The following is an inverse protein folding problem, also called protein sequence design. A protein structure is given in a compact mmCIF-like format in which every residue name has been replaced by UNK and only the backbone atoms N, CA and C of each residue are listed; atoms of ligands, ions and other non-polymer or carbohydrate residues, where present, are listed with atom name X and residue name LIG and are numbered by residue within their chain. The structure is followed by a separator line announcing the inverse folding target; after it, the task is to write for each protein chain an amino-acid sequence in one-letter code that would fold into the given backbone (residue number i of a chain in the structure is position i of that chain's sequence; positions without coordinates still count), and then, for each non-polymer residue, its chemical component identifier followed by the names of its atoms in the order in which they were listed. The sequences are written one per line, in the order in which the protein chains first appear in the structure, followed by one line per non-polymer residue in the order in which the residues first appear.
data_IF_674304607626
#
_entry.id   IF_674304607626
#
_cell.length_a   1.000
_cell.length_b   1.000
_cell.length_c   1.000
_cell.angle_alpha   90.00
_cell.angle_beta   90.00
_cell.angle_gamma   90.00
#
_symmetry.space_group_name_H-M   'P 1'
#
loop_
_entity.id
_entity.type
_entity.pdbx_description
1 polymer ?
#
# COMPACT_ATOMS: atom_id res chain seq x y z
N UNK A 1 12.72 -7.18 65.16
CA UNK A 1 12.42 -8.32 65.42
C UNK A 1 11.51 -8.81 63.87
N UNK A 2 11.98 -9.01 62.44
CA UNK A 2 11.19 -8.88 61.34
C UNK A 2 10.78 -10.96 61.33
N UNK A 3 9.25 -11.04 61.75
CA UNK A 3 9.10 -12.70 61.37
C UNK A 3 8.71 -12.84 59.94
N UNK A 4 9.66 -13.62 59.23
CA UNK A 4 9.52 -14.39 58.23
C UNK A 4 8.21 -14.96 58.06
N UNK A 5 7.54 -14.79 57.11
CA UNK A 5 6.47 -15.48 57.13
C UNK A 5 6.49 -17.00 56.21
N UNK A 6 6.60 -17.56 56.45
CA UNK A 6 6.77 -18.91 55.42
C UNK A 6 5.82 -19.63 54.10
N UNK A 7 6.46 -19.85 53.21
CA UNK A 7 5.82 -20.50 52.07
C UNK A 7 4.58 -20.94 52.00
N UNK A 8 4.73 -21.94 52.76
CA UNK A 8 3.23 -22.89 53.43
C UNK A 8 2.16 -21.74 54.01
N UNK A 9 2.37 -20.77 55.01
CA UNK A 9 0.98 -20.14 55.50
C UNK A 9 0.88 -19.29 54.38
N UNK A 10 1.24 -19.10 53.49
CA UNK A 10 1.07 -18.05 52.11
C UNK A 10 -0.18 -19.08 51.26
N UNK A 11 0.09 -20.30 50.98
CA UNK A 11 -0.75 -21.14 50.51
C UNK A 11 -1.86 -21.60 51.01
N UNK A 12 -1.81 -21.66 52.42
CA UNK A 12 -3.54 -21.95 53.03
C UNK A 12 -4.19 -20.60 53.40
N UNK A 13 -3.88 -19.35 53.38
CA UNK A 13 -4.79 -18.07 52.87
C UNK A 13 -5.20 -17.98 51.81
N UNK A 14 -4.45 -18.30 50.57
CA UNK A 14 -4.77 -18.43 49.51
C UNK A 14 -6.16 -18.80 49.10
N UNK A 15 -5.84 -20.66 49.60
CA UNK A 15 -7.36 -21.36 49.27
C UNK A 15 -8.28 -21.32 49.75
N UNK A 16 -8.54 -20.23 50.72
CA UNK A 16 -9.62 -19.99 51.52
C UNK A 16 -10.01 -19.08 50.91
N UNK A 17 -9.69 -18.33 50.04
CA UNK A 17 -10.58 -16.95 49.91
C UNK A 17 -10.74 -16.93 48.29
N UNK A 18 -10.91 -18.47 48.24
CA UNK A 18 -11.48 -19.37 46.53
C UNK A 18 -12.72 -19.27 46.25
N UNK A 19 -12.78 -20.39 47.64
CA UNK A 19 -14.12 -20.60 47.78
C UNK A 19 -15.34 -20.04 48.15
N UNK A 20 -15.30 -19.14 48.23
CA UNK A 20 -16.16 -17.78 48.59
C UNK A 20 -16.76 -17.55 47.67
N UNK A 21 -15.98 -17.17 46.71
CA UNK A 21 -16.87 -15.74 45.39
C UNK A 21 -17.31 -16.70 43.56
N UNK A 22 -17.91 -18.56 44.35
CA UNK A 22 -18.31 -19.34 42.78
C UNK A 22 -19.89 -19.30 42.63
N UNK A 23 -20.75 -17.55 43.65
CA UNK A 23 -22.20 -18.48 43.61
C UNK A 23 -22.70 -16.91 42.98
N UNK A 24 -22.46 -16.46 42.14
CA UNK A 24 -23.42 -15.59 41.12
C UNK A 24 -22.61 -14.92 39.55
N UNK A 25 -22.05 -16.34 39.15
CA UNK A 25 -21.79 -15.81 37.22
C UNK A 25 -23.05 -16.42 36.83
N UNK A 26 -24.04 -15.98 36.42
CA UNK A 26 -25.30 -16.23 35.39
C UNK A 26 -24.41 -16.52 34.33
N UNK A 27 -25.32 -17.09 33.36
CA UNK A 27 -24.81 -17.86 31.92
C UNK A 27 -24.40 -16.51 31.49
N UNK A 28 -23.31 -16.22 30.61
CA UNK A 28 -23.00 -14.86 30.02
C UNK A 28 -23.14 -15.10 28.54
N UNK A 29 -24.67 -14.42 28.39
CA UNK A 29 -25.03 -14.26 27.21
C UNK A 29 -23.88 -14.41 25.86
N UNK A 30 -23.68 -15.42 25.25
CA UNK A 30 -22.97 -15.31 24.37
C UNK A 30 -22.88 -14.19 23.55
N UNK A 31 -21.90 -13.37 23.64
CA UNK A 31 -21.75 -12.02 23.33
C UNK A 31 -22.15 -12.45 21.59
N UNK A 32 -23.32 -12.03 20.73
CA UNK A 32 -22.87 -12.31 19.32
C UNK A 32 -22.14 -11.81 18.43
N UNK A 33 -21.35 -12.44 18.26
CA UNK A 33 -19.84 -12.78 17.81
C UNK A 33 -20.36 -11.72 16.54
N UNK A 34 -19.80 -10.31 16.52
CA UNK A 34 -19.81 -9.39 15.48
C UNK A 34 -18.90 -9.94 14.71
N UNK A 35 -19.38 -9.75 13.20
CA UNK A 35 -18.88 -10.28 11.77
C UNK A 35 -17.37 -9.51 12.25
N UNK A 36 -15.73 -10.23 12.56
CA UNK A 36 -14.69 -9.22 12.84
C UNK A 36 -14.23 -8.58 11.25
N UNK A 37 -14.40 -7.28 11.46
CA UNK A 37 -14.06 -5.73 10.82
C UNK A 37 -13.03 -6.46 9.32
N UNK A 38 -13.70 -6.29 8.37
CA UNK A 38 -12.93 -6.78 6.98
C UNK A 38 -12.01 -5.76 7.26
N UNK A 39 -10.31 -6.81 6.70
CA UNK A 39 -9.70 -6.43 6.49
C UNK A 39 -9.35 -5.45 5.01
N UNK A 40 -8.03 -4.73 5.03
CA UNK A 40 -7.95 -4.18 3.64
C UNK A 40 -7.20 -4.67 2.73
N UNK A 41 -6.66 -5.73 2.95
CA UNK A 41 -6.35 -6.89 1.64
C UNK A 41 -7.88 -7.63 1.42
N UNK A 42 -8.51 -8.06 2.43
CA UNK A 42 -9.78 -8.82 1.49
C UNK A 42 -10.68 -7.99 1.06
N UNK A 43 -10.43 -6.79 0.96
CA UNK A 43 -11.70 -5.29 0.78
C UNK A 43 -10.99 -5.43 -0.82
N UNK A 44 -9.40 -4.76 -0.91
CA UNK A 44 -8.87 -5.11 -2.13
C UNK A 44 -9.22 -6.03 -2.92
N UNK A 45 -8.97 -7.20 -2.52
CA UNK A 45 -9.82 -8.77 -3.28
C UNK A 45 -10.69 -8.64 -3.65
N UNK A 46 -11.33 -8.20 -2.97
CA UNK A 46 -12.90 -8.04 -3.57
C UNK A 46 -13.33 -7.13 -4.47
N UNK A 47 -12.08 -5.51 -4.29
CA UNK A 47 -12.21 -5.06 -5.56
C UNK A 47 -11.61 -5.22 -6.85
N UNK A 48 -10.67 -6.06 -7.10
CA UNK A 48 -9.99 -6.36 -7.46
C UNK A 48 -10.54 -7.95 -8.86
N UNK A 49 -11.59 -8.24 -7.74
CA UNK A 49 -12.30 -9.21 -8.66
C UNK A 49 -13.70 -8.62 -9.02
N UNK A 50 -13.43 -7.54 -8.84
CA UNK A 50 -15.23 -7.36 -8.99
C UNK A 50 -15.41 -6.59 -10.86
N UNK A 51 -16.78 -6.19 -11.12
CA UNK A 51 -17.40 -5.68 -12.78
C UNK A 51 -16.86 -5.10 -13.21
N UNK A 52 -15.98 -3.79 -11.92
CA UNK A 52 -14.92 -2.58 -12.99
C UNK A 52 -13.44 -3.04 -12.29
N UNK A 53 -12.66 -2.50 -13.56
CA UNK A 53 -10.98 -2.81 -12.83
C UNK A 53 -11.02 -1.36 -11.85
N UNK A 54 -10.17 -1.18 -11.14
CA UNK A 54 -9.92 -0.69 -9.96
C UNK A 54 -8.28 -0.16 -10.43
N UNK A 55 -9.00 1.63 -9.93
CA UNK A 55 -7.82 2.47 -10.36
C UNK A 55 -7.67 2.35 -8.93
N UNK A 56 -5.76 3.07 -8.96
CA UNK A 56 -5.35 3.26 -7.91
C UNK A 56 -4.44 4.44 -8.37
N UNK A 57 -4.96 5.58 -7.54
CA UNK A 57 -4.35 6.80 -7.88
C UNK A 57 -2.41 6.29 -7.09
N UNK A 58 -2.40 6.95 -7.81
CA UNK A 58 -0.45 7.06 -7.35
C UNK A 58 -0.51 8.41 -6.19
N UNK A 59 -0.16 8.30 -4.96
CA UNK A 59 0.21 9.05 -3.88
C UNK A 59 1.34 8.91 -3.33
N UNK A 60 2.34 9.90 -2.55
CA UNK A 60 3.31 10.12 -2.64
C UNK A 60 3.42 10.65 -0.90
N UNK A 61 1.96 11.04 -0.20
CA UNK A 61 2.22 11.41 0.48
C UNK A 61 0.97 11.19 1.65
N UNK A 62 0.43 11.28 3.20
CA UNK A 62 -1.06 11.07 3.77
C UNK A 62 -1.66 12.21 2.93
N UNK A 63 -1.42 13.25 2.78
CA UNK A 63 -1.98 14.42 2.36
C UNK A 63 -2.81 14.12 0.63
N UNK A 64 -1.85 13.87 -0.35
CA UNK A 64 -2.31 13.04 -1.56
C UNK A 64 -3.46 12.01 -1.34
N UNK A 65 -2.95 11.10 -0.56
CA UNK A 65 -3.66 9.65 -0.57
C UNK A 65 -4.97 10.10 -0.24
N UNK A 66 -5.05 10.97 1.26
CA UNK A 66 -6.77 11.40 1.07
C UNK A 66 -7.11 12.39 0.45
N UNK A 67 -6.71 13.41 -0.62
CA UNK A 67 -7.32 13.63 -1.49
C UNK A 67 -7.59 12.79 -2.67
N UNK A 68 -7.22 11.81 -3.10
CA UNK A 68 -7.26 10.57 -4.20
C UNK A 68 -8.70 10.14 -2.99
N UNK A 69 -9.05 9.53 -1.65
CA UNK A 69 -9.95 9.31 -1.24
C UNK A 69 -11.18 10.26 -1.27
N UNK A 70 -11.09 11.44 -1.22
CA UNK A 70 -11.67 13.06 -1.44
C UNK A 70 -12.65 12.69 -2.59
N UNK A 71 -11.61 12.45 -3.67
CA UNK A 71 -12.30 12.30 -5.32
C UNK A 71 -12.90 11.01 -5.13
N UNK A 72 -13.10 10.06 -4.39
CA UNK A 72 -13.72 9.03 -4.74
C UNK A 72 -13.45 8.02 -5.34
N UNK A 73 -11.92 7.65 -5.44
CA UNK A 73 -10.96 6.70 -5.82
C UNK A 73 -11.29 5.57 -4.44
N UNK A 74 -11.15 4.28 -5.01
CA UNK A 74 -11.05 2.94 -4.51
C UNK A 74 -10.14 2.69 -3.66
N UNK A 75 -8.98 2.85 -4.58
CA UNK A 75 -7.52 2.29 -3.80
C UNK A 75 -6.57 3.64 -3.59
N UNK A 76 -5.21 3.43 -3.48
CA UNK A 76 -4.39 4.04 -3.45
C UNK A 76 -3.02 3.32 -3.98
N UNK A 77 -2.15 3.48 -5.04
CA UNK A 77 -0.70 3.34 -5.13
C UNK A 77 0.14 3.90 -3.80
N UNK A 78 0.94 3.64 -3.42
CA UNK A 78 2.28 4.55 -3.07
C UNK A 78 3.40 3.78 -3.94
N UNK A 79 4.14 4.52 -4.86
CA UNK A 79 5.28 3.85 -5.57
C UNK A 79 6.51 4.09 -4.54
N UNK A 80 7.61 3.14 -4.77
CA UNK A 80 8.89 3.14 -4.08
C UNK A 80 10.19 4.34 -4.74
N UNK A 81 9.58 4.85 -5.53
CA UNK A 81 10.28 6.01 -6.08
C UNK A 81 9.54 7.27 -5.93
N UNK A 82 8.56 7.08 -5.60
CA UNK A 82 7.74 8.34 -4.53
C UNK A 82 8.23 8.76 -3.18
N UNK A 83 8.62 7.30 -2.72
CA UNK A 83 8.60 7.15 -1.26
C UNK A 83 10.46 7.46 -1.21
N UNK A 84 11.26 7.09 -2.02
CA UNK A 84 12.71 7.41 -1.99
C UNK A 84 12.65 9.19 -2.40
N UNK A 85 11.80 10.07 -3.43
CA UNK A 85 12.26 11.30 -3.38
C UNK A 85 11.60 11.93 -2.03
N UNK A 86 10.03 11.55 -1.22
CA UNK A 86 9.78 12.28 -0.19
C UNK A 86 10.83 12.12 1.15
N UNK A 87 11.26 10.52 1.21
CA UNK A 87 12.10 10.28 2.15
C UNK A 87 13.66 11.24 2.50
N UNK A 88 13.61 11.43 1.17
CA UNK A 88 15.46 11.80 0.94
C UNK A 88 15.83 12.78 -0.23
N UNK A 89 14.31 13.07 -1.23
CA UNK A 89 15.05 13.90 -2.14
C UNK A 89 16.08 12.79 -3.23
N UNK A 90 16.06 11.44 -3.37
CA UNK A 90 16.81 10.90 -3.95
C UNK A 90 15.87 9.97 -5.30
N UNK A 91 16.73 9.76 -6.15
CA UNK A 91 16.32 8.64 -7.14
C UNK A 91 15.80 7.48 -6.97
N UNK A 92 15.04 6.71 -6.89
CA UNK A 92 14.56 5.15 -7.73
C UNK A 92 15.90 4.48 -7.57
N UNK A 93 17.04 4.32 -6.90
CA UNK A 93 18.01 3.59 -6.90
C UNK A 93 18.67 2.71 -5.52
N UNK A 94 17.56 2.05 -5.06
CA UNK A 94 17.45 1.00 -4.05
C UNK A 94 17.91 1.91 -2.83
N UNK A 95 18.13 3.30 -2.39
CA UNK A 95 18.72 3.51 -1.19
C UNK A 95 17.96 3.53 -0.01
N UNK A 96 16.55 4.05 -0.60
CA UNK A 96 15.73 3.63 0.91
C UNK A 96 15.65 2.37 1.13
N UNK A 97 15.92 1.71 1.98
CA UNK A 97 15.51 0.23 2.79
C UNK A 97 14.16 -0.07 2.46
N UNK A 98 13.92 -1.61 2.23
CA UNK A 98 12.20 -2.27 2.18
C UNK A 98 11.53 -1.91 3.62
N UNK A 99 12.62 -1.78 4.92
CA UNK A 99 11.84 -1.53 6.25
C UNK A 99 11.63 0.04 6.69
N UNK A 100 12.04 0.77 5.67
CA UNK A 100 11.88 2.19 5.62
C UNK A 100 10.41 2.55 4.25
N UNK A 101 10.62 1.72 3.58
CA UNK A 101 9.41 1.94 2.34
C UNK A 101 7.90 1.26 3.07
N UNK A 102 8.42 0.49 3.65
CA UNK A 102 6.60 -0.37 4.80
C UNK A 102 6.69 0.54 5.75
N UNK A 103 7.75 1.00 6.81
CA UNK A 103 7.35 2.21 7.23
C UNK A 103 6.22 3.32 6.86
N UNK A 104 6.98 4.20 6.02
CA UNK A 104 6.25 4.79 5.38
C UNK A 104 5.09 4.61 4.87
N UNK A 105 4.63 3.43 4.15
CA UNK A 105 3.87 3.48 2.93
C UNK A 105 2.11 2.66 4.74
N UNK A 106 2.90 2.14 5.88
CA UNK A 106 2.07 1.99 6.69
C UNK A 106 1.38 3.29 7.46
N UNK A 107 2.09 4.36 7.32
CA UNK A 107 1.64 5.77 8.08
C UNK A 107 0.38 6.33 6.77
N UNK A 108 0.63 6.07 5.39
CA UNK A 108 -0.41 6.34 4.69
C UNK A 108 -1.41 5.24 4.92
N UNK A 109 -1.63 3.53 4.76
CA UNK A 109 -2.26 3.11 5.22
C UNK A 109 -2.89 3.40 6.05
N UNK A 110 -2.71 3.84 7.51
CA UNK A 110 -3.08 4.37 8.85
C UNK A 110 -4.00 5.32 8.70
N UNK A 111 -4.01 6.32 7.83
CA UNK A 111 -4.47 7.28 7.49
C UNK A 111 -5.88 7.41 6.29
N UNK A 112 -6.34 6.37 5.74
CA UNK A 112 -6.91 6.72 4.85
C UNK A 112 -8.03 5.22 4.94
N UNK A 113 -8.77 5.38 4.78
CA UNK A 113 -9.97 4.63 4.51
C UNK A 113 -10.04 3.26 3.62
N UNK A 114 -9.39 3.55 2.68
CA UNK A 114 -9.57 2.66 1.06
C UNK A 114 -8.23 1.78 0.83
N UNK A 115 -7.84 0.64 0.37
CA UNK A 115 -6.90 -0.27 0.45
C UNK A 115 -5.51 0.62 -0.36
N UNK A 116 -4.38 0.30 0.34
CA UNK A 116 -3.36 0.88 -0.19
C UNK A 116 -2.22 -0.15 -0.68
N UNK A 117 -1.99 0.13 -1.63
CA UNK A 117 -1.05 -1.00 -2.65
C UNK A 117 0.88 -0.11 -2.40
N UNK A 118 1.33 -0.94 -1.75
CA UNK A 118 2.84 -0.74 -1.67
C UNK A 118 4.13 -1.07 -2.67
N UNK A 119 3.99 -0.54 -3.55
CA UNK A 119 5.64 -1.14 -4.02
C UNK A 119 6.56 -1.24 -3.56
N UNK A 120 7.00 -2.53 -2.70
CA UNK A 120 8.02 -2.75 -1.77
C UNK A 120 9.02 -3.23 -2.73
N UNK A 121 9.43 -2.57 -3.99
CA UNK A 121 10.84 -3.37 -4.65
C UNK A 121 10.74 -5.02 -4.71
N UNK A 122 12.33 -5.15 -4.31
CA UNK A 122 12.20 -6.51 -4.64
C UNK A 122 11.81 -7.86 -2.94
N UNK A 123 11.29 -6.79 -2.20
CA UNK A 123 11.00 -7.52 -0.93
C UNK A 123 11.93 -8.21 -0.16
N UNK A 124 13.32 -7.15 -0.24
CA UNK A 124 14.22 -8.22 0.28
C UNK A 124 14.91 -8.92 -0.24
N UNK A 125 14.39 -9.46 -1.51
CA UNK A 125 15.24 -10.15 -2.36
C UNK A 125 15.48 -11.92 -2.26
N UNK A 126 15.44 -12.01 -0.86
CA UNK A 126 15.16 -13.69 -0.34
C UNK A 126 14.54 -13.78 0.18
N UNK A 127 13.73 -15.28 0.21
CA UNK A 127 13.00 -15.86 0.81
C UNK A 127 13.07 -15.83 2.56
N UNK A 128 13.78 -15.65 3.24
CA UNK A 128 13.37 -15.28 4.66
C UNK A 128 13.21 -13.69 4.66
N UNK A 129 13.75 -13.03 3.86
CA UNK A 129 13.70 -11.05 4.50
C UNK A 129 12.51 -11.08 3.54
N UNK A 130 11.55 -11.80 2.69
CA UNK A 130 10.35 -11.73 2.02
C UNK A 130 9.50 -11.72 2.98
N UNK A 131 9.49 -13.33 3.74
CA UNK A 131 8.37 -13.33 5.06
C UNK A 131 8.49 -12.84 5.88
N UNK A 132 9.37 -12.07 6.19
CA UNK A 132 9.68 -11.49 7.53
C UNK A 132 8.91 -9.77 7.23
N UNK A 133 9.07 -9.42 6.12
CA UNK A 133 8.92 -7.85 5.41
C UNK A 133 7.11 -8.29 5.14
N UNK A 134 6.39 -9.18 4.41
CA UNK A 134 5.36 -9.39 4.37
C UNK A 134 4.62 -9.15 5.39
N UNK A 135 5.06 -9.83 6.40
CA UNK A 135 4.21 -10.01 7.98
C UNK A 135 4.39 -8.81 8.46
N UNK A 136 5.26 -7.80 8.13
CA UNK A 136 5.79 -6.41 8.74
C UNK A 136 4.66 -5.56 8.15
N UNK A 137 4.87 -5.83 6.55
CA UNK A 137 3.78 -4.79 5.64
C UNK A 137 2.06 -5.04 5.87
N UNK A 138 1.86 -6.33 6.06
CA UNK A 138 0.88 -6.47 6.73
C UNK A 138 0.32 -5.80 8.00
N UNK A 139 0.72 -5.77 9.02
CA UNK A 139 0.85 -5.68 10.30
C UNK A 139 0.63 -3.71 10.22
N UNK A 140 0.89 -3.50 9.66
CA UNK A 140 1.56 -1.93 9.12
C UNK A 140 -0.02 -1.33 8.31
N UNK A 141 -0.93 -2.68 8.19
CA UNK A 141 -2.04 -1.86 7.13
C UNK A 141 -2.25 -2.28 5.68
N UNK A 142 -0.77 -2.14 5.26
CA UNK A 142 -0.96 -2.68 4.09
C UNK A 142 -1.90 -3.65 3.37
N UNK A 143 -2.60 -3.68 2.37
CA UNK A 143 -3.94 -3.73 1.78
C UNK A 143 -3.22 -5.37 0.51
N UNK A 144 -1.93 -4.83 0.32
CA UNK A 144 -1.31 -4.94 -0.85
C UNK A 144 0.00 -4.56 -1.14
N UNK A 145 1.16 -5.55 -1.45
CA UNK A 145 2.62 -5.64 -1.43
C UNK A 145 2.91 -6.15 -3.14
N UNK A 146 3.17 -5.11 -4.10
CA UNK A 146 3.52 -5.35 -5.26
C UNK A 146 5.50 -5.41 -5.15
N UNK A 147 5.74 -6.49 -5.47
CA UNK A 147 7.20 -6.71 -5.51
C UNK A 147 7.80 -7.21 -6.94
N UNK A 148 9.30 -7.24 -6.91
CA UNK A 148 9.36 -7.45 -8.60
C UNK A 148 10.58 -8.52 -8.30
N UNK A 149 11.02 -8.83 -9.77
CA UNK A 149 11.63 -9.77 -9.50
C UNK A 149 13.11 -9.50 -9.90
N UNK A 150 13.46 -7.85 -9.95
CA UNK A 150 14.55 -7.09 -10.04
C UNK A 150 16.02 -7.64 -9.06
N UNK A 151 17.25 -7.82 -9.51
CA UNK A 151 18.42 -8.27 -9.13
C UNK A 151 18.60 -6.78 -7.93
N UNK A 152 18.54 -7.05 -6.43
CA UNK A 152 19.52 -5.80 -6.09
C UNK A 152 20.51 -5.44 -6.03
N UNK A 153 21.26 -6.05 -6.54
CA UNK A 153 22.50 -5.21 -6.97
C UNK A 153 22.29 -4.63 -8.68
N UNK A 154 21.50 -4.84 -9.01
CA UNK A 154 21.41 -3.91 -10.43
C UNK A 154 20.57 -2.92 -10.46
N UNK A 155 19.77 -2.59 -8.85
CA UNK A 155 19.04 -1.45 -8.72
C UNK A 155 19.90 -0.32 -8.70
N UNK A 156 20.64 0.37 -8.35
CA UNK A 156 22.06 1.18 -8.47
C UNK A 156 22.55 1.42 -9.57
N UNK A 157 22.35 0.59 -10.27
CA UNK A 157 23.21 0.99 -12.30
C UNK A 157 21.97 0.19 -13.03
N UNK A 158 20.29 0.50 -12.07
CA UNK A 158 18.90 -0.25 -12.97
C UNK A 158 18.94 0.47 -14.37
N UNK A 159 19.53 1.17 -14.82
CA UNK A 159 19.23 2.15 -15.88
C UNK A 159 20.75 1.49 -17.37
N UNK A 160 21.65 1.18 -16.62
CA UNK A 160 22.99 0.58 -17.57
C UNK A 160 22.78 -0.72 -17.11
N UNK A 161 22.66 -1.70 -16.52
CA UNK A 161 22.75 -2.91 -16.60
C UNK A 161 21.30 -3.85 -15.75
N UNK A 162 20.48 -3.80 -17.17
CA UNK A 162 19.31 -4.53 -16.27
C UNK A 162 19.75 -6.28 -15.86
N UNK A 163 18.94 -6.44 -15.16
CA UNK A 163 18.93 -7.77 -14.72
C UNK A 163 17.63 -8.22 -13.75
N UNK A 164 16.73 -9.64 -13.90
CA UNK A 164 16.26 -9.97 -13.19
C UNK A 164 16.70 -11.91 -12.44
N UNK A 165 16.24 -12.04 -11.10
CA UNK A 165 16.51 -12.71 -10.13
C UNK A 165 16.40 -14.33 -11.33
N UNK A 166 16.80 -15.08 -10.91
CA UNK A 166 16.60 -16.41 -11.75
C UNK A 166 14.67 -17.06 -11.18
N UNK A 167 14.11 -17.15 -11.93
CA UNK A 167 12.48 -17.22 -12.11
C UNK A 167 12.56 -18.36 -10.50
N UNK A 168 13.22 -19.43 -10.62
CA UNK A 168 12.98 -20.28 -9.34
C UNK A 168 12.94 -19.53 -8.33
N UNK A 169 13.96 -18.40 -8.19
CA UNK A 169 14.61 -17.48 -6.76
C UNK A 169 13.31 -16.67 -6.55
N UNK A 170 12.58 -16.32 -7.78
CA UNK A 170 11.12 -14.95 -7.68
C UNK A 170 9.78 -16.59 -6.79
N UNK A 171 10.01 -17.48 -7.81
CA UNK A 171 9.33 -18.24 -7.02
C UNK A 171 8.77 -18.56 -5.51
N UNK A 172 10.41 -19.00 -5.44
CA UNK A 172 10.56 -19.20 -3.64
C UNK A 172 10.00 -17.76 -2.52
N UNK A 173 10.58 -16.97 -3.08
CA UNK A 173 10.14 -15.77 -2.68
C UNK A 173 8.63 -15.35 -2.98
N UNK A 174 7.87 -15.52 -3.88
CA UNK A 174 6.31 -15.36 -3.87
C UNK A 174 5.50 -16.77 -2.77
N UNK A 175 6.25 -17.73 -2.76
CA UNK A 175 6.11 -19.04 -2.10
C UNK A 175 6.02 -18.70 -0.28
N UNK A 176 7.56 -17.80 0.07
CA UNK A 176 7.97 -17.09 1.64
C UNK A 176 6.50 -16.15 1.48
N UNK A 177 6.45 -14.69 0.33
CA UNK A 177 4.85 -14.23 0.86
C UNK A 177 3.97 -14.57 1.23
N UNK A 178 3.17 -15.48 0.52
CA UNK A 178 1.91 -16.53 0.83
C UNK A 178 2.20 -17.16 1.82
N UNK A 179 3.13 -17.94 2.24
CA UNK A 179 3.34 -18.37 3.84
C UNK A 179 3.11 -17.48 4.81
N UNK A 180 3.33 -16.13 4.83
CA UNK A 180 3.87 -15.60 5.50
C UNK A 180 2.20 -14.00 5.81
N UNK A 181 1.55 -14.09 4.96
CA UNK A 181 0.22 -13.16 4.86
C UNK A 181 -0.73 -13.83 5.49
N UNK A 182 -1.42 -13.15 6.16
CA UNK A 182 -3.55 -13.91 6.38
C UNK A 182 -3.99 -12.83 4.95
N UNK A 183 -4.36 -12.04 4.52
CA UNK A 183 -5.22 -11.27 3.58
C UNK A 183 -4.46 -10.28 2.77
N UNK A 184 -3.31 -9.87 2.98
CA UNK A 184 -2.83 -9.25 2.32
C UNK A 184 -2.82 -9.68 0.58
N UNK A 185 -2.49 -9.16 -0.03
CA UNK A 185 -2.69 -9.46 -1.59
C UNK A 185 -1.41 -9.32 -1.94
N UNK A 186 -0.73 -10.66 -3.04
CA UNK A 186 0.58 -10.51 -3.61
C UNK A 186 0.55 -10.06 -5.58
N UNK A 187 0.83 -8.63 -5.54
CA UNK A 187 1.27 -8.75 -7.07
C UNK A 187 2.60 -9.03 -7.43
N UNK A 188 3.01 -9.79 -8.02
CA UNK A 188 4.20 -9.78 -8.61
C UNK A 188 4.09 -9.20 -10.14
N UNK A 189 5.45 -8.41 -9.53
CA UNK A 189 5.86 -7.73 -10.71
C UNK A 189 7.34 -8.28 -11.70
N UNK A 190 6.78 -9.05 -13.02
CA UNK A 190 7.87 -9.27 -13.78
C UNK A 190 8.16 -8.36 -14.52
N UNK A 191 9.23 -8.08 -14.62
CA UNK A 191 10.06 -6.90 -15.47
C UNK A 191 10.93 -7.66 -16.32
N UNK A 192 11.06 -8.88 -16.74
CA UNK A 192 11.47 -9.64 -18.10
C UNK A 192 10.26 -8.71 -18.75
N UNK A 193 10.37 -8.32 -20.07
CA UNK A 193 11.55 -8.76 -21.51
C UNK A 193 13.00 -7.39 -21.09
N UNK A 194 13.00 -6.77 -20.16
CA UNK A 194 13.94 -5.84 -19.94
C UNK A 194 15.78 -6.29 -20.28
N UNK A 195 15.94 -7.38 -19.81
CA UNK A 195 17.52 -7.63 -20.53
C UNK A 195 17.31 -7.77 -21.65
N UNK A 196 16.50 -8.93 -22.91
CA UNK A 196 16.54 -9.50 -23.86
C UNK A 196 15.24 -8.67 -24.35
N UNK A 197 14.23 -8.30 -24.61
CA UNK A 197 12.84 -7.87 -25.22
C UNK A 197 12.27 -8.85 -25.50
N UNK A 198 12.26 -10.22 -24.40
CA UNK A 198 11.99 -11.83 -24.78
C UNK A 198 10.29 -11.35 -24.27
N UNK A 199 8.89 -11.52 -24.92
CA UNK A 199 7.79 -11.39 -24.84
C UNK A 199 7.51 -12.93 -24.18
N UNK A 200 8.26 -13.92 -24.60
CA UNK A 200 7.88 -15.49 -24.81
C UNK A 200 8.38 -15.85 -23.08
N UNK A 201 9.48 -14.89 -22.66
CA UNK A 201 10.29 -15.30 -20.93
C UNK A 201 9.39 -14.43 -20.02
N UNK A 202 8.61 -13.19 -20.34
CA UNK A 202 7.93 -12.76 -19.45
C UNK A 202 6.56 -13.39 -19.31
N UNK A 203 5.90 -13.72 -20.60
CA UNK A 203 5.25 -14.68 -20.04
C UNK A 203 5.09 -16.40 -19.36
N UNK A 204 5.98 -16.79 -19.71
CA UNK A 204 6.59 -17.89 -18.95
C UNK A 204 6.65 -17.43 -17.22
N UNK A 205 7.66 -16.44 -17.05
CA UNK A 205 7.36 -16.04 -15.76
C UNK A 205 6.65 -15.55 -15.27
N UNK A 206 5.80 -14.54 -15.86
CA UNK A 206 4.74 -14.24 -15.12
C UNK A 206 3.40 -15.87 -15.05
N UNK A 207 3.16 -16.07 -16.04
CA UNK A 207 2.36 -17.26 -15.24
C UNK A 207 2.93 -18.48 -14.33
N UNK A 208 4.67 -18.30 -14.30
CA UNK A 208 5.05 -19.26 -12.79
C UNK A 208 4.71 -18.74 -11.44
N UNK A 209 4.92 -17.49 -11.91
CA UNK A 209 4.36 -16.67 -10.58
C UNK A 209 3.26 -16.17 -10.19
N UNK A 210 2.44 -16.42 -10.93
CA UNK A 210 0.60 -16.77 -10.93
C UNK A 210 -0.11 -18.22 -10.35
N UNK A 211 0.92 -19.06 -10.72
CA UNK A 211 1.07 -20.37 -10.23
C UNK A 211 1.81 -20.75 -8.67
N UNK A 212 2.76 -19.76 -8.22
CA UNK A 212 3.21 -19.85 -7.21
C UNK A 212 2.37 -19.07 -6.02
N UNK A 213 1.49 -18.69 -6.10
CA UNK A 213 0.56 -18.23 -5.13
C UNK A 213 0.59 -16.39 -5.24
N UNK A 214 0.69 -15.86 -6.00
CA UNK A 214 0.38 -14.71 -6.67
C UNK A 214 -0.69 -14.32 -7.01
N UNK A 215 -1.43 -13.31 -6.41
CA UNK A 215 -3.28 -13.03 -6.29
C UNK A 215 -3.11 -12.31 -7.55
N UNK A 216 -2.37 -11.29 -7.89
CA UNK A 216 -2.28 -10.73 -9.29
C UNK A 216 -1.12 -10.64 -9.88
N UNK A 217 -0.76 -10.27 -11.22
CA UNK A 217 0.86 -10.00 -11.88
C UNK A 217 0.65 -8.89 -12.42
N UNK A 218 1.73 -8.02 -12.52
CA UNK A 218 1.94 -6.86 -12.90
C UNK A 218 3.14 -6.80 -14.06
N UNK A 219 2.80 -6.61 -15.44
CA UNK A 219 3.40 -7.09 -16.61
C UNK A 219 3.65 -5.01 -17.14
N UNK A 220 4.73 -5.00 -17.66
CA UNK A 220 4.57 -3.97 -18.54
C UNK A 220 4.31 -4.24 -20.61
N UNK A 221 3.23 -4.29 -21.00
CA UNK A 221 3.54 -4.06 -22.25
C UNK A 221 2.89 -3.31 -23.20
N UNK A 222 3.46 -2.69 -24.62
CA UNK A 222 3.15 -1.69 -24.90
C UNK A 222 1.27 -1.29 -24.98
N UNK A 223 0.72 -2.28 -25.82
CA UNK A 223 -0.54 -2.23 -26.32
C UNK A 223 -1.43 -3.38 -25.39
N UNK A 224 -3.26 -2.59 -25.22
CA UNK A 224 -4.21 -3.18 -24.84
C UNK A 224 -4.36 -4.58 -25.46
N UNK A 225 -3.99 -4.79 -26.98
CA UNK A 225 -4.26 -6.37 -27.20
C UNK A 225 -3.13 -7.32 -26.52
N UNK A 226 -1.71 -6.45 -26.90
CA UNK A 226 -0.90 -7.47 -25.76
C UNK A 226 -1.80 -7.98 -24.56
N UNK A 227 -1.92 -7.02 -23.46
CA UNK A 227 -2.40 -7.50 -22.66
C UNK A 227 -3.45 -8.77 -22.41
N UNK A 228 -4.16 -8.60 -23.42
CA UNK A 228 -5.52 -9.45 -23.52
C UNK A 228 -4.93 -10.80 -23.97
N UNK A 229 -3.64 -11.07 -24.79
CA UNK A 229 -3.16 -12.25 -24.87
C UNK A 229 -2.41 -13.25 -23.66
N UNK A 230 -1.78 -11.91 -22.94
CA UNK A 230 -1.41 -11.79 -21.63
C UNK A 230 -2.48 -12.66 -20.80
N UNK A 231 -3.39 -11.95 -20.74
CA UNK A 231 -4.33 -12.66 -19.66
C UNK A 231 -5.06 -14.07 -20.21
N UNK A 232 -4.71 -14.67 -21.33
CA UNK A 232 -5.14 -15.85 -21.74
C UNK A 232 -3.95 -17.15 -21.14
N UNK A 233 -2.92 -16.28 -21.57
CA UNK A 233 -1.75 -17.27 -20.84
C UNK A 233 -1.51 -17.57 -18.82
N UNK A 234 -1.66 -16.26 -18.69
CA UNK A 234 -1.64 -15.88 -17.49
C UNK A 234 -2.76 -16.45 -16.27
N UNK A 235 -3.81 -16.21 -16.72
CA UNK A 235 -4.98 -16.66 -16.03
C UNK A 235 -5.10 -16.23 -14.41
N UNK A 236 -4.52 -15.49 -14.49
CA UNK A 236 -4.70 -14.68 -12.77
C UNK A 236 -5.24 -12.80 -13.23
N UNK A 237 -5.57 -11.93 -12.61
CA UNK A 237 -6.05 -10.46 -12.65
C UNK A 237 -4.50 -9.72 -13.06
N UNK A 238 -4.56 -9.24 -13.75
CA UNK A 238 -3.31 -8.01 -14.28
C UNK A 238 -3.50 -6.79 -13.44
N UNK A 239 -1.81 -6.43 -13.54
CA UNK A 239 -1.83 -4.68 -12.99
C UNK A 239 -1.14 -4.29 -13.99
N UNK A 240 -1.31 -3.04 -14.20
CA UNK A 240 -0.69 -2.14 -15.37
C UNK A 240 -0.65 -0.95 -14.98
N UNK A 241 0.44 -0.17 -15.55
CA UNK A 241 0.54 0.91 -15.40
C UNK A 241 -0.24 2.14 -16.51
N UNK A 242 -1.44 2.72 -15.84
CA UNK A 242 -2.42 3.35 -16.92
C UNK A 242 -2.44 4.85 -16.77
N UNK A 243 -3.26 5.52 -17.27
CA UNK A 243 -3.08 6.74 -17.85
C UNK A 243 -2.18 7.54 -18.43
N UNK A 244 -1.85 6.96 -19.63
CA UNK A 244 -0.76 6.94 -20.39
C UNK A 244 -1.30 7.61 -22.08
N UNK A 245 -0.97 7.79 -23.04
CA UNK A 245 -1.70 8.11 -24.33
C UNK A 245 -1.98 7.01 -24.79
N UNK A 246 -1.04 6.23 -24.75
CA UNK A 246 -1.34 4.58 -25.52
C UNK A 246 -2.21 3.79 -24.36
N UNK A 247 -2.88 4.00 -23.54
CA UNK A 247 -3.18 3.61 -22.32
C UNK A 247 -4.13 4.22 -21.12
N UNK A 248 -5.27 4.89 -21.70
CA UNK A 248 -6.16 5.63 -20.86
C UNK A 248 -6.23 5.01 -19.46
N UNK A 249 -6.39 6.21 -18.19
CA UNK A 249 -7.03 5.34 -17.25
C UNK A 249 -8.76 5.22 -17.00
N UNK A 250 -8.96 4.83 -17.83
CA UNK A 250 -10.86 4.39 -17.95
C UNK A 250 -10.91 3.20 -17.92
N UNK A 251 -12.12 2.75 -17.12
CA UNK A 251 -12.14 1.62 -16.52
C UNK A 251 -12.87 0.80 -18.06
N UNK A 252 -12.81 1.65 -19.16
CA UNK A 252 -13.56 0.58 -20.79
C UNK A 252 -12.15 0.41 -21.43
N UNK A 253 -11.21 1.27 -21.35
CA UNK A 253 -9.99 0.92 -21.68
C UNK A 253 -9.48 -0.12 -21.05
N UNK A 254 -9.11 -0.28 -19.99
CA UNK A 254 -8.62 -1.30 -18.68
C UNK A 254 -9.45 -2.92 -18.96
N UNK A 255 -10.75 -2.80 -19.10
CA UNK A 255 -11.81 -3.76 -19.78
C UNK A 255 -11.35 -4.61 -20.70
N UNK A 256 -11.38 -3.26 -21.82
CA UNK A 256 -10.86 -3.67 -23.41
C UNK A 256 -8.88 -4.69 -22.99
N UNK A 257 -8.30 -4.43 -22.27
CA UNK A 257 -7.27 -4.78 -22.28
C UNK A 257 -7.29 -6.03 -21.04
N UNK A 258 -8.31 -6.65 -20.71
CA UNK A 258 -8.49 -7.32 -19.50
C UNK A 258 -7.26 -6.76 -18.03
N UNK A 259 -7.31 -5.89 -18.29
CA UNK A 259 -6.43 -5.19 -16.78
C UNK A 259 -7.70 -5.06 -15.83
N UNK A 260 -7.31 -5.56 -14.49
CA UNK A 260 -7.90 -5.80 -13.46
C UNK A 260 -7.95 -4.14 -12.46
N UNK A 261 -6.59 -4.56 -12.41
CA UNK A 261 -5.64 -3.49 -11.15
C UNK A 261 -5.08 -2.59 -12.21
N UNK A 262 -4.97 -1.14 -12.30
CA UNK A 262 -4.45 -0.05 -12.65
C UNK A 262 -3.78 0.72 -11.66
N UNK A 263 -2.69 1.63 -11.70
CA UNK A 263 -1.67 2.38 -11.08
C UNK A 263 -1.88 3.60 -12.46
N UNK A 264 -1.41 4.73 -11.69
CA UNK A 264 -1.69 5.99 -12.58
C UNK A 264 0.13 6.68 -12.24
N UNK A 265 0.61 7.16 -13.23
CA UNK A 265 1.83 8.29 -13.11
C UNK A 265 2.12 8.45 -11.85
N UNK A 266 3.22 8.67 -11.64
CA UNK A 266 3.58 9.18 -9.81
C UNK A 266 2.80 11.01 -10.09
N UNK A 267 2.11 11.27 -8.84
CA UNK A 267 1.76 12.60 -9.53
C UNK A 267 2.46 13.95 -8.16
N UNK A 268 3.70 13.10 -7.57
CA UNK A 268 4.75 14.12 -6.96
C UNK A 268 5.54 15.18 -7.72
N UNK A 269 6.01 14.78 -9.14
CA UNK A 269 6.26 15.77 -9.82
C UNK A 269 5.17 17.00 -10.10
N UNK A 270 4.27 16.57 -10.26
CA UNK A 270 2.71 17.30 -10.63
C UNK A 270 2.93 18.46 -9.86
N UNK A 271 3.21 17.90 -8.31
CA UNK A 271 2.86 18.92 -7.20
C UNK A 271 3.97 19.48 -6.98
N UNK A 272 5.22 18.98 -7.50
CA UNK A 272 6.61 19.66 -7.64
C UNK A 272 6.68 20.86 -8.25
N UNK A 273 6.40 20.60 -9.55
CA UNK A 273 5.98 21.66 -10.69
C UNK A 273 5.05 23.24 -10.42
N UNK A 274 3.97 22.73 -9.50
CA UNK A 274 3.27 23.82 -9.10
C UNK A 274 4.20 24.65 -7.91
N UNK A 275 4.85 23.80 -7.11
CA UNK A 275 5.63 24.83 -6.11
C UNK A 275 6.72 25.71 -6.60
N UNK A 276 7.35 24.93 -7.83
CA UNK A 276 8.71 25.39 -8.49
C UNK A 276 7.98 26.61 -9.20
N UNK A 277 6.94 26.34 -10.04
CA UNK A 277 6.40 27.89 -10.23
C UNK A 277 5.77 28.90 -9.36
N UNK A 278 5.32 28.58 -8.23
CA UNK A 278 5.30 29.17 -6.64
C UNK A 278 6.48 30.38 -6.47
N UNK A 279 7.47 29.02 -6.38
CA UNK A 279 8.65 30.01 -6.18
C UNK A 279 9.56 31.06 -7.03
N UNK A 280 9.36 30.63 -8.53
CA UNK A 280 9.68 31.56 -9.33
C UNK A 280 9.02 32.84 -9.06
N UNK A 281 7.77 32.73 -9.11
CA UNK A 281 6.74 34.01 -9.03
C UNK A 281 7.54 34.33 -7.47
N UNK A 282 7.20 34.29 -6.27
CA UNK A 282 8.12 34.99 -5.35
C UNK A 282 8.88 35.50 -5.48
N UNK A 283 10.17 34.89 -6.22
CA UNK A 283 11.58 35.14 -6.26
C UNK A 283 11.45 36.06 -7.30
N UNK A 284 10.33 36.36 -8.39
CA UNK A 284 10.72 37.59 -9.25
C UNK A 284 10.08 38.59 -8.85
N UNK A 285 8.58 38.46 -7.99
CA UNK A 285 7.99 39.54 -7.57
C UNK A 285 7.40 39.76 -5.94
N UNK A 286 8.31 38.96 -4.85
CA UNK A 286 7.57 39.43 -4.12
C UNK A 286 6.73 38.72 -3.61
N UNK A 287 5.91 38.19 -4.42
CA UNK A 287 4.47 37.53 -3.98
C UNK A 287 4.13 36.27 -5.21
N UNK A 288 2.88 35.50 -4.11
CA UNK A 288 2.49 34.44 -5.10
C UNK A 288 1.05 34.40 -5.60
N UNK A 289 0.87 35.60 -5.67
CA UNK A 289 -0.54 35.82 -6.32
C UNK A 289 -1.46 34.94 -7.78
N UNK A 290 -0.61 34.41 -8.82
CA UNK A 290 -0.73 33.50 -9.79
C UNK A 290 -0.40 32.26 -8.92
N UNK A 291 0.22 31.88 -8.32
CA UNK A 291 0.09 30.65 -7.93
C UNK A 291 -0.87 30.03 -7.29
N UNK A 292 -1.45 31.06 -6.30
CA UNK A 292 -2.38 31.24 -5.25
C UNK A 292 -3.72 30.71 -5.60
N UNK A 293 -3.76 31.00 -7.34
CA UNK A 293 -4.70 30.50 -8.09
C UNK A 293 -5.55 29.11 -8.03
N UNK A 294 -3.88 28.29 -8.42
CA UNK A 294 -4.22 27.12 -8.31
C UNK A 294 -4.74 26.40 -6.46
N UNK A 295 -4.47 27.02 -5.84
CA UNK A 295 -4.33 26.39 -4.43
C UNK A 295 -5.51 26.02 -4.25
N UNK A 296 -6.11 24.84 -3.44
CA UNK A 296 -7.11 23.87 -2.90
C UNK A 296 -7.95 24.83 -2.36
N UNK A 297 -9.22 24.53 -2.24
CA UNK A 297 -10.46 25.93 -1.51
C UNK A 297 -10.07 24.74 -0.23
N UNK A 298 -10.45 25.84 0.24
CA UNK A 298 -10.78 25.69 2.41
C UNK A 298 -11.85 24.61 2.03
N UNK A 299 -13.05 24.05 1.69
CA UNK A 299 -13.98 23.65 2.08
C UNK A 299 -13.23 22.20 1.37
N UNK A 300 -12.04 21.77 0.19
CA UNK A 300 -11.07 20.31 -0.13
C UNK A 300 -10.29 20.10 1.19
N UNK A 301 -9.84 21.46 1.39
CA UNK A 301 -8.38 21.42 2.50
C UNK A 301 -9.15 21.20 4.03
N UNK A 302 -10.61 21.59 4.62
CA UNK A 302 -10.65 20.77 5.51
C UNK A 302 -11.78 19.66 5.34
N UNK A 303 -12.02 19.11 4.32
CA UNK A 303 -12.46 17.56 4.19
C UNK A 303 -11.00 16.43 4.01
N UNK A 304 -9.91 16.91 3.88
CA UNK A 304 -8.84 16.57 3.33
C UNK A 304 -8.23 16.47 4.88
N UNK A 305 -8.03 17.40 5.32
CA UNK A 305 -7.41 17.34 7.14
C UNK A 305 -8.61 16.99 8.02
N UNK A 306 -10.41 15.88 7.65
CA UNK A 306 -11.13 15.74 8.53
C UNK A 306 -11.34 16.74 9.87
N UNK A 307 -11.81 18.11 9.35
CA UNK A 307 -11.89 18.57 9.96
C UNK A 307 -12.85 18.47 11.05
N UNK A 308 -14.38 17.98 10.23
CA UNK A 308 -15.80 17.94 11.02
C UNK A 308 -15.43 16.42 11.51
N UNK A 309 -14.56 15.55 11.46
CA UNK A 309 -14.86 14.28 12.28
C UNK A 309 -13.96 14.84 13.25
N UNK A 310 -12.53 15.44 13.71
CA UNK A 310 -12.45 16.51 14.83
C UNK A 310 -13.56 17.11 15.18
N UNK A 311 -13.77 17.95 15.10
CA UNK A 311 -14.83 18.58 15.58
C UNK A 311 -15.89 18.01 16.12
N UNK A 312 -16.27 16.59 15.84
CA UNK A 312 -17.10 15.70 16.37
C UNK A 312 -16.51 15.30 17.36
N UNK A 313 -15.17 14.84 17.33
CA UNK A 313 -14.95 14.54 18.91
C UNK A 313 -14.04 15.60 19.57
N UNK A 314 -14.18 16.70 19.33
CA UNK A 314 -14.20 17.67 20.12
C UNK A 314 -15.00 17.98 21.04
N UNK A 315 -16.06 17.57 20.32
CA UNK A 315 -17.68 18.19 21.03
C UNK A 315 -17.72 16.70 22.01
N UNK A 316 -17.45 15.94 21.92
CA UNK A 316 -17.47 14.77 22.65
C UNK A 316 -16.96 14.92 24.02
N UNK A 317 -15.70 15.34 23.58
CA UNK A 317 -14.68 15.45 24.83
C UNK A 317 -14.78 17.06 25.52
N UNK A 318 -15.32 17.65 24.93
CA UNK A 318 -15.30 18.85 25.39
C UNK A 318 -14.35 20.08 24.95
N UNK A 319 -13.30 19.84 24.33
CA UNK A 319 -12.86 20.15 23.80
C UNK A 319 -12.67 21.46 22.70
N UNK A 320 -12.33 22.38 22.36
CA UNK A 320 -12.14 23.56 21.27
C UNK A 320 -12.32 22.60 20.03
N UNK A 321 -13.29 23.37 19.26
CA UNK A 321 -13.14 23.20 18.09
C UNK A 321 -12.13 23.02 17.14
N UNK A 322 -11.32 22.43 16.16
CA UNK A 322 -10.55 22.34 15.34
C UNK A 322 -10.91 23.51 14.11
N UNK A 323 -10.25 24.36 13.91
CA UNK A 323 -10.36 25.30 13.13
C UNK A 323 -9.32 25.19 12.02
N UNK A 324 -9.55 25.41 10.35
CA UNK A 324 -8.45 25.31 9.57
C UNK A 324 -7.91 26.59 9.99
N UNK A 325 -6.46 26.94 9.83
CA UNK A 325 -6.12 28.05 9.79
C UNK A 325 -6.49 29.48 9.05
N UNK A 326 -7.24 30.43 9.41
CA UNK A 326 -7.62 31.76 8.70
C UNK A 326 -6.72 31.87 8.03
N UNK A 327 -6.41 32.02 6.54
CA UNK A 327 -5.50 32.36 5.52
C UNK A 327 -5.49 33.88 4.98
#
# INVERSE_FOLDING_TARGET
MTRKTNRREFVQVAGLAASGLMAAVGPLAAAEERPAPRTMGARFRELMNGPEPLICANAYDVLTARLIEVHGFKGVFVGSSATNQELLALPDQAIVTVSEIIEYDSVIAANVEIPVVADVDDFGATPLNVYRFAKQAERGGIACAAFDDRMPLNRATAYSVPGVLPKARMIDNIHAAADARTDMVLIARCLAPIPNNSYTEMLDRAAAYAEAGADCVWIGLPTAQDFVKAADAIKKPLFAVIGRPNFPATPAAMKAARVAVGQTPPMVNIALGAVDKALAELQATGGMTEAQKGALSRATVEKVERVEELNALSRKYNLPSASAPER
#
